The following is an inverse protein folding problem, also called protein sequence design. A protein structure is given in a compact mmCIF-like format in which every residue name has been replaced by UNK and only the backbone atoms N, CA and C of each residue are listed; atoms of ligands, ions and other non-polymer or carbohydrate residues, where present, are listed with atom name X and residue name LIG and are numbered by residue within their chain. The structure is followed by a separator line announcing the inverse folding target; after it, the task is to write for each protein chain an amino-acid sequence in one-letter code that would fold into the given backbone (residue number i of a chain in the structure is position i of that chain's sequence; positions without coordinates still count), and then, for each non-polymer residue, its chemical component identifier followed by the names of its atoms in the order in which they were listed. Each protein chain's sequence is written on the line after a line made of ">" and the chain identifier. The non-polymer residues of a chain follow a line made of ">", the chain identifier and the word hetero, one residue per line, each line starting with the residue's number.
data_IF_536489182074
#
_entry.id   IF_536489182074
#
_cell.length_a   1.000
_cell.length_b   1.000
_cell.length_c   1.000
_cell.angle_alpha   90.00
_cell.angle_beta   90.00
_cell.angle_gamma   90.00
#
_symmetry.space_group_name_H-M   'P 1'
#
loop_
_entity.id
_entity.type
_entity.pdbx_description
1 polymer ?
#
# COMPACT_ATOMS: atom_id res chain seq x y z
N UNK A 1 26.61 -5.39 -7.34
CA UNK A 1 26.94 -7.41 -6.87
C UNK A 1 25.02 -7.41 -6.98
N UNK A 2 24.83 -8.14 -7.74
CA UNK A 2 23.47 -8.90 -7.62
C UNK A 2 23.09 -10.37 -6.89
N UNK A 3 22.27 -10.17 -6.49
CA UNK A 3 22.18 -11.21 -5.41
C UNK A 3 20.54 -12.24 -5.57
N UNK A 4 19.79 -13.63 -5.51
CA UNK A 4 18.42 -13.91 -6.19
C UNK A 4 18.66 -14.62 -4.31
N UNK A 5 17.17 -13.93 -3.47
CA UNK A 5 16.63 -14.24 -2.33
C UNK A 5 15.21 -15.32 -2.70
N UNK A 6 14.73 -16.34 -1.84
CA UNK A 6 14.02 -16.83 -1.98
C UNK A 6 12.87 -16.36 -0.83
N UNK A 7 11.46 -16.32 -0.72
CA UNK A 7 10.67 -16.74 0.82
C UNK A 7 11.12 -17.71 1.62
N UNK A 8 11.47 -16.53 2.72
CA UNK A 8 11.92 -17.33 4.17
C UNK A 8 13.38 -17.79 3.92
N UNK A 9 14.15 -17.11 2.90
CA UNK A 9 15.44 -17.58 2.79
C UNK A 9 16.64 -16.46 3.68
N UNK A 10 17.54 -16.89 4.21
CA UNK A 10 18.50 -16.14 4.65
C UNK A 10 20.06 -16.17 3.46
N UNK A 11 20.59 -15.20 3.04
CA UNK A 11 21.61 -15.00 2.01
C UNK A 11 22.73 -14.08 2.55
N UNK A 12 23.74 -14.65 3.01
CA UNK A 12 25.26 -13.78 3.22
C UNK A 12 25.93 -13.66 2.16
N UNK A 13 25.81 -12.35 1.96
CA UNK A 13 26.66 -12.18 0.87
C UNK A 13 28.07 -10.65 1.36
N UNK A 14 29.07 -12.10 0.97
CA UNK A 14 30.67 -11.06 1.28
C UNK A 14 30.48 -10.03 0.47
N UNK A 15 31.03 -8.76 1.41
CA UNK A 15 31.03 -7.58 0.37
C UNK A 15 32.36 -6.82 1.33
N UNK A 16 33.20 -6.44 0.31
CA UNK A 16 34.33 -5.43 1.07
C UNK A 16 33.88 -4.28 2.07
N UNK A 17 34.80 -3.93 2.83
CA UNK A 17 34.69 -2.80 3.89
C UNK A 17 34.21 -1.51 3.37
N UNK A 18 33.56 -1.11 3.37
CA UNK A 18 33.43 0.34 3.45
C UNK A 18 31.81 0.76 2.99
N UNK A 19 31.56 1.66 2.43
CA UNK A 19 30.14 2.00 2.22
C UNK A 19 29.30 1.79 0.94
N UNK A 20 28.61 1.36 0.79
CA UNK A 20 27.30 0.38 -0.05
C UNK A 20 26.19 1.05 0.50
N UNK A 21 25.33 1.05 -1.37
CA UNK A 21 23.79 0.95 -1.17
C UNK A 21 23.26 -0.28 -1.69
N UNK A 22 22.82 -0.68 -0.87
CA UNK A 22 21.62 -1.89 -1.16
C UNK A 22 20.09 -2.00 -1.43
N UNK A 23 19.39 -2.28 -2.14
CA UNK A 23 18.15 -2.15 -2.61
C UNK A 23 17.54 -3.44 -3.42
N UNK A 24 16.66 -3.70 -3.01
CA UNK A 24 15.87 -4.88 -3.17
C UNK A 24 14.49 -4.99 -4.51
N UNK A 25 14.52 -6.16 -4.89
CA UNK A 25 13.65 -5.81 -6.35
C UNK A 25 13.00 -7.41 -6.30
N UNK A 26 11.74 -6.60 -6.76
CA UNK A 26 10.75 -8.09 -7.15
C UNK A 26 9.92 -7.36 -8.23
N UNK A 27 10.35 -8.50 -9.12
CA UNK A 27 9.66 -8.44 -10.69
C UNK A 27 10.14 -6.57 -11.35
N UNK A 28 9.15 -6.17 -11.34
CA UNK A 28 8.91 -4.33 -12.17
C UNK A 28 8.97 -3.33 -10.41
N UNK A 29 8.82 -4.37 -9.30
CA UNK A 29 8.84 -3.23 -8.20
C UNK A 29 10.05 -3.18 -7.50
N UNK A 30 10.68 -2.21 -6.42
CA UNK A 30 12.00 -2.37 -5.85
C UNK A 30 11.68 -1.28 -4.36
N UNK A 31 12.19 -1.59 -3.55
CA UNK A 31 12.64 -0.37 -2.10
C UNK A 31 13.49 0.51 -2.40
N UNK A 32 13.47 1.59 -1.66
CA UNK A 32 14.14 2.27 -1.29
C UNK A 32 15.81 1.76 -1.51
N UNK A 33 16.54 2.61 -1.53
CA UNK A 33 17.95 2.12 -1.36
C UNK A 33 18.18 2.19 0.05
N UNK A 34 19.18 1.23 0.52
CA UNK A 34 19.73 1.36 2.01
C UNK A 34 21.04 1.84 1.61
N UNK A 35 21.53 3.38 2.35
CA UNK A 35 23.17 2.97 2.66
C UNK A 35 23.79 2.43 4.21
N UNK A 36 24.47 1.60 3.95
CA UNK A 36 25.31 0.76 5.18
C UNK A 36 26.77 1.65 4.98
N UNK A 37 27.14 0.86 5.78
CA UNK A 37 28.73 1.37 6.25
C UNK A 37 29.01 0.31 6.93
N UNK A 38 30.30 -0.74 6.61
CA UNK A 38 30.54 -1.84 6.54
C UNK A 38 32.03 -1.87 7.09
N UNK A 39 32.16 -2.03 8.37
CA UNK A 39 33.79 -2.07 9.07
C UNK A 39 34.33 -3.34 8.44
N UNK A 40 35.59 -4.02 8.91
CA UNK A 40 36.66 -4.86 8.43
C UNK A 40 36.01 -6.18 9.69
N UNK A 41 35.32 -6.82 8.91
CA UNK A 41 34.70 -7.91 10.20
C UNK A 41 33.03 -8.01 10.41
N UNK A 42 32.84 -6.76 10.36
CA UNK A 42 31.18 -6.58 10.47
C UNK A 42 30.63 -7.25 9.58
N UNK A 43 29.34 -7.72 10.50
CA UNK A 43 28.16 -8.37 9.65
C UNK A 43 26.86 -7.56 9.89
N UNK A 44 25.86 -6.59 8.76
CA UNK A 44 25.02 -5.83 8.80
C UNK A 44 24.18 -6.48 8.53
N UNK A 45 23.28 -6.77 9.48
CA UNK A 45 21.50 -7.31 8.98
C UNK A 45 20.75 -6.24 8.53
N UNK A 46 20.00 -7.20 7.15
CA UNK A 46 18.97 -6.48 6.55
C UNK A 46 17.80 -7.00 6.53
N UNK A 47 16.61 -7.05 6.66
CA UNK A 47 15.14 -7.21 6.58
C UNK A 47 14.56 -6.97 5.22
N UNK A 48 14.25 -7.98 4.97
CA UNK A 48 13.18 -7.61 3.88
C UNK A 48 11.48 -8.37 3.51
N UNK A 49 10.28 -7.60 2.85
CA UNK A 49 9.54 -7.94 2.90
C UNK A 49 8.50 -7.36 2.08
N UNK A 50 7.14 -8.03 1.02
CA UNK A 50 6.57 -7.53 0.38
C UNK A 50 5.82 -6.51 0.93
N UNK A 51 5.95 -4.87 0.58
CA UNK A 51 4.66 -3.97 1.16
C UNK A 51 3.74 -4.42 0.45
N UNK A 52 2.33 -4.93 1.95
CA UNK A 52 1.25 -5.66 1.10
C UNK A 52 0.01 -4.76 2.05
N UNK A 53 0.78 -3.04 2.65
CA UNK A 53 -0.34 -2.43 3.13
C UNK A 53 -0.70 -1.33 2.00
N UNK A 54 -0.22 -1.50 0.75
CA UNK A 54 -0.75 -1.01 -0.43
C UNK A 54 -2.34 -1.90 -1.18
N UNK A 55 -3.03 -1.49 -1.73
CA UNK A 55 -4.15 -2.13 -2.19
C UNK A 55 -3.71 -2.48 -3.92
N UNK A 56 -3.49 -4.19 -4.18
CA UNK A 56 -2.98 -4.58 -5.66
C UNK A 56 -3.16 -4.12 -7.16
N UNK A 57 -4.12 -2.98 -6.62
CA UNK A 57 -4.31 -1.87 -8.01
C UNK A 57 -3.57 -0.83 -8.05
N UNK A 58 -3.24 -0.36 -6.60
CA UNK A 58 -2.31 1.32 -6.54
C UNK A 58 -0.96 1.08 -6.56
N UNK A 59 -0.65 -0.27 -6.14
CA UNK A 59 0.67 -1.10 -5.94
C UNK A 59 1.53 -1.08 -7.51
N UNK A 60 0.26 -1.75 -8.39
CA UNK A 60 0.82 -2.22 -9.83
C UNK A 60 1.02 -1.03 -10.74
N UNK A 61 0.14 -0.02 -10.51
CA UNK A 61 0.55 1.51 -11.28
C UNK A 61 1.30 2.38 -10.93
N UNK A 62 1.55 2.47 -9.77
CA UNK A 62 2.00 4.13 -9.31
C UNK A 62 3.19 3.37 -7.74
N UNK A 63 2.84 2.44 -7.37
CA UNK A 63 4.09 2.31 -5.77
C UNK A 63 5.28 1.73 -6.26
N UNK A 64 5.49 1.56 -7.59
CA UNK A 64 6.52 0.88 -8.21
C UNK A 64 8.04 1.22 -7.09
N UNK A 65 8.25 2.11 -6.45
CA UNK A 65 9.13 2.30 -5.72
C UNK A 65 9.01 2.11 -4.24
N UNK A 66 7.86 1.49 -3.84
CA UNK A 66 7.50 1.21 -2.58
C UNK A 66 6.75 -0.24 -2.01
N UNK A 67 7.10 -1.30 -3.76
CA UNK A 67 6.09 -2.55 -3.13
C UNK A 67 7.10 -3.59 -2.70
N UNK A 68 8.59 -2.80 -1.98
CA UNK A 68 9.13 -3.61 -1.31
C UNK A 68 9.42 -3.59 -0.24
N UNK A 69 9.75 -3.67 1.24
CA UNK A 69 10.33 -3.35 2.13
C UNK A 69 11.65 -3.93 2.34
N UNK A 70 12.73 -3.24 2.72
CA UNK A 70 13.90 -3.54 3.49
C UNK A 70 14.08 -2.61 4.34
N UNK A 71 14.86 -3.13 5.32
CA UNK A 71 14.88 -2.26 6.82
C UNK A 71 16.34 -2.71 7.12
N UNK A 72 16.91 -2.43 8.56
CA UNK A 72 17.96 -2.85 9.36
C UNK A 72 17.19 -3.26 10.85
N UNK A 73 17.24 -4.43 11.43
CA UNK A 73 16.60 -5.01 12.49
C UNK A 73 16.33 -3.52 13.93
N UNK A 74 17.77 -3.27 14.04
CA UNK A 74 17.85 -2.46 15.29
C UNK A 74 16.89 -1.04 15.01
N UNK A 75 16.46 -0.94 13.69
CA UNK A 75 15.70 0.17 13.43
C UNK A 75 14.43 -0.28 13.85
N UNK A 76 14.02 -1.25 14.39
CA UNK A 76 12.66 -1.76 14.08
C UNK A 76 11.77 -1.15 15.48
N UNK A 77 13.12 -0.27 16.90
CA UNK A 77 12.41 0.20 17.89
C UNK A 77 11.62 1.46 17.39
N UNK A 78 11.63 2.20 16.17
CA UNK A 78 11.13 3.27 16.11
C UNK A 78 9.76 3.11 14.62
N UNK A 79 9.95 1.98 14.58
CA UNK A 79 8.47 1.52 13.20
C UNK A 79 7.78 0.25 13.87
N UNK A 80 7.19 0.67 14.67
CA UNK A 80 5.95 0.15 15.39
C UNK A 80 5.02 -0.05 14.31
N UNK A 81 4.82 -1.55 13.84
CA UNK A 81 3.87 -2.15 12.63
C UNK A 81 2.59 -1.13 12.85
N UNK A 82 2.91 0.37 11.93
CA UNK A 82 1.58 0.99 12.00
C UNK A 82 1.14 0.39 10.76
N UNK A 83 0.02 -0.12 11.33
CA UNK A 83 -1.27 -0.71 10.91
C UNK A 83 -1.71 0.66 9.72
N UNK A 84 -1.52 0.58 9.05
CA UNK A 84 -1.30 1.77 8.21
C UNK A 84 -2.71 2.10 8.26
N UNK A 85 -3.59 3.24 8.77
CA UNK A 85 -4.85 3.56 9.12
C UNK A 85 -5.71 3.12 7.59
N UNK A 86 -6.34 2.34 7.45
CA UNK A 86 -6.82 1.68 6.07
C UNK A 86 -7.98 3.45 5.40
N UNK A 87 -6.86 3.79 4.37
CA UNK A 87 -6.86 5.24 3.55
C UNK A 87 -8.16 5.45 3.87
N UNK A 88 -8.70 6.64 4.55
CA UNK A 88 -10.19 7.00 4.17
C UNK A 88 -10.32 7.25 2.49
N UNK A 89 -11.67 6.64 2.23
CA UNK A 89 -12.02 6.44 0.67
C UNK A 89 -12.40 7.84 0.82
N UNK A 90 -11.72 9.54 1.06
CA UNK A 90 -12.52 10.51 0.61
C UNK A 90 -13.44 10.58 -0.75
N UNK A 91 -12.43 10.01 -1.91
CA UNK A 91 -12.81 10.35 -3.15
C UNK A 91 -14.53 9.30 -3.35
N UNK A 92 -14.58 8.42 -2.92
CA UNK A 92 -15.90 7.62 -2.84
C UNK A 92 -16.88 7.91 -2.10
N UNK A 93 -16.48 8.68 -0.79
CA UNK A 93 -17.33 10.08 0.10
C UNK A 93 -18.46 10.52 -0.88
N UNK A 94 -17.38 12.06 -1.72
CA UNK A 94 -17.47 12.46 -2.55
C UNK A 94 -18.35 12.26 -3.80
N UNK A 95 -18.26 11.24 -4.15
CA UNK A 95 -19.02 10.41 -5.56
C UNK A 95 -20.36 10.11 -4.84
N UNK A 96 -20.44 9.24 -3.44
CA UNK A 96 -21.82 9.11 -2.89
C UNK A 96 -22.61 10.29 -2.77
N UNK A 97 -22.02 11.27 -2.41
CA UNK A 97 -22.70 12.46 -1.79
C UNK A 97 -23.34 13.17 -3.41
N UNK A 98 -22.35 13.18 -4.27
CA UNK A 98 -22.88 13.69 -5.54
C UNK A 98 -24.41 12.99 -6.13
N UNK A 99 -24.04 11.84 -6.09
CA UNK A 99 -25.20 10.63 -6.46
C UNK A 99 -25.80 10.51 -6.05
N UNK A 100 -26.50 11.00 -4.27
CA UNK A 100 -27.89 10.90 -3.29
C UNK A 100 -27.70 12.57 -3.97
N UNK A 101 -27.24 13.48 -4.32
CA UNK A 101 -27.71 14.96 -4.43
C UNK A 101 -28.22 14.70 -6.16
N UNK A 102 -27.58 13.78 -7.19
CA UNK A 102 -27.95 13.78 -8.25
C UNK A 102 -29.47 13.12 -8.02
N UNK A 103 -29.67 11.68 -7.05
CA UNK A 103 -30.86 11.19 -7.16
C UNK A 103 -32.28 12.04 -6.64
N UNK A 104 -31.47 12.87 -5.70
CA UNK A 104 -32.51 13.89 -5.11
C UNK A 104 -33.29 14.62 -5.78
N UNK A 105 -32.79 15.20 -6.94
CA UNK A 105 -33.12 16.08 -7.78
C UNK A 105 -33.44 15.74 -8.93
N UNK A 106 -33.22 13.98 -9.55
CA UNK A 106 -34.33 13.28 -10.55
C UNK A 106 -35.39 12.85 -10.16
N UNK A 107 -35.56 12.72 -8.60
CA UNK A 107 -36.94 12.42 -8.05
C UNK A 107 -37.75 13.62 -8.10
N UNK A 108 -37.22 14.56 -7.76
CA UNK A 108 -37.96 16.04 -7.65
C UNK A 108 -38.51 16.53 -9.00
N UNK A 109 -37.83 15.90 -9.90
CA UNK A 109 -37.94 16.29 -11.52
C UNK A 109 -38.92 15.36 -12.05
N UNK A 110 -39.47 14.19 -11.46
CA UNK A 110 -40.39 13.14 -11.86
C UNK A 110 -39.56 12.34 -12.84
N UNK A 111 -38.44 12.30 -13.30
CA UNK A 111 -38.27 11.38 -14.28
C UNK A 111 -37.45 9.46 -13.53
N UNK A 112 -38.28 8.70 -13.41
CA UNK A 112 -38.03 7.62 -12.81
C UNK A 112 -36.67 6.79 -13.68
N UNK A 113 -36.29 6.97 -14.66
CA UNK A 113 -35.70 6.30 -15.59
C UNK A 113 -34.31 6.81 -15.08
N UNK A 114 -33.74 7.92 -14.55
CA UNK A 114 -32.69 8.71 -14.38
C UNK A 114 -32.33 8.52 -12.85
N UNK A 115 -33.37 8.29 -12.37
CA UNK A 115 -33.61 8.16 -11.14
C UNK A 115 -33.03 6.63 -10.59
N UNK A 116 -33.36 5.37 -11.38
CA UNK A 116 -32.85 4.54 -11.36
C UNK A 116 -31.47 4.37 -11.66
N UNK A 117 -30.97 4.64 -12.77
CA UNK A 117 -29.37 4.74 -13.27
C UNK A 117 -28.55 5.69 -11.52
N UNK A 118 -28.99 6.68 -11.29
CA UNK A 118 -28.39 7.10 -10.64
C UNK A 118 -27.93 6.43 -8.93
N UNK A 119 -29.15 5.79 -8.46
CA UNK A 119 -29.19 4.79 -7.50
C UNK A 119 -28.72 3.53 -8.14
N UNK A 120 -28.54 2.88 -8.94
CA UNK A 120 -27.74 1.87 -8.97
C UNK A 120 -25.97 2.34 -9.02
N UNK A 121 -25.91 3.36 -9.58
CA UNK A 121 -24.17 4.00 -9.68
C UNK A 121 -23.93 3.93 -8.11
N UNK A 122 -24.74 4.26 -7.03
CA UNK A 122 -24.55 4.80 -5.73
C UNK A 122 -24.12 3.50 -4.94
N UNK A 123 -24.59 2.68 -5.58
CA UNK A 123 -24.53 0.95 -4.92
C UNK A 123 -23.14 0.78 -4.90
N UNK A 124 -22.31 1.39 -5.93
CA UNK A 124 -20.85 0.46 -5.79
C UNK A 124 -20.00 1.71 -4.62
N UNK A 125 -19.83 2.86 -4.17
CA UNK A 125 -19.28 3.70 -3.63
C UNK A 125 -20.03 3.33 -2.24
N UNK A 126 -21.32 3.00 -2.13
CA UNK A 126 -21.97 2.54 -0.77
C UNK A 126 -21.01 1.44 -0.02
N UNK A 127 -21.14 0.28 -0.99
CA UNK A 127 -20.71 -0.88 -0.60
C UNK A 127 -19.50 -0.45 0.08
N UNK A 128 -18.38 0.09 -0.96
CA UNK A 128 -16.89 0.07 -0.53
C UNK A 128 -16.96 1.26 0.97
N UNK A 129 -17.69 1.91 1.18
CA UNK A 129 -17.83 2.86 2.52
C UNK A 129 -18.11 1.43 3.63
N UNK A 130 -19.29 1.15 3.21
CA UNK A 130 -19.53 -0.28 4.40
C UNK A 130 -18.72 -0.92 4.44
N UNK A 131 -17.62 -1.57 3.82
CA UNK A 131 -16.65 -2.68 3.72
C UNK A 131 -15.86 -2.00 4.82
N UNK A 132 -15.30 -1.11 4.19
CA UNK A 132 -14.46 0.26 5.45
C UNK A 132 -14.71 0.36 6.72
N UNK A 133 -15.99 1.07 6.92
CA UNK A 133 -16.64 1.22 8.31
C UNK A 133 -16.55 -0.10 8.81
N UNK A 134 -16.98 -1.53 8.17
CA UNK A 134 -17.31 -2.62 8.67
C UNK A 134 -15.73 -3.21 9.15
N UNK A 135 -14.82 -3.08 8.54
CA UNK A 135 -13.23 -2.89 8.96
C UNK A 135 -12.34 -2.65 9.87
N UNK A 136 -13.18 -1.32 10.19
CA UNK A 136 -12.85 -0.14 10.69
C UNK A 136 -13.50 -0.61 12.60
N UNK A 137 -14.35 -1.35 12.33
CA UNK A 137 -15.07 -1.55 13.78
C UNK A 137 -14.70 -2.94 14.42
N UNK A 138 -14.07 -3.64 13.30
CA UNK A 138 -13.30 -5.19 13.97
C UNK A 138 -11.72 -4.89 14.47
N UNK A 139 -11.43 -4.03 14.39
CA UNK A 139 -10.20 -3.83 15.05
C UNK A 139 -10.86 -2.71 16.65
#
# INVERSE_FOLDING_TARGET
>A
MVAKIRPAQTLDLPVAPGAHSVQMAIDWGRSPAISIDVAPGETVDLRCAPNTAQPVLIGITVGRGKYVRLWRPETLDAHEEVEAPLPVPWFRLVTLGLLLAALGIAIAYGSIAEAVIIAVLALVPAAVIGAWIYARRRR
#
